data_IF_841891007260
#
_entry.id   IF_841891007260
#
_cell.length_a   1.000
_cell.length_b   1.000
_cell.length_c   1.000
_cell.angle_alpha   90.00
_cell.angle_beta   90.00
_cell.angle_gamma   90.00
#
_symmetry.space_group_name_H-M   'P 1'
#
loop_
_entity.id
_entity.type
_entity.pdbx_description
1 polymer ?
#
# COMPACT_ATOMS: atom_id res chain seq x y z
N UNK A 1 1.04 -23.69 -15.10
CA UNK A 1 2.25 -23.27 -14.36
C UNK A 1 2.66 -22.01 -15.03
N UNK A 2 2.43 -20.64 -14.61
CA UNK A 2 3.18 -19.92 -15.33
C UNK A 2 4.60 -19.22 -14.89
N UNK A 3 5.46 -19.39 -16.21
CA UNK A 3 6.86 -18.79 -15.81
C UNK A 3 6.91 -17.49 -15.24
N UNK A 4 7.14 -17.35 -14.07
CA UNK A 4 7.67 -15.98 -13.42
C UNK A 4 9.28 -15.81 -14.00
N UNK A 5 9.25 -15.36 -14.93
CA UNK A 5 10.28 -14.85 -15.63
C UNK A 5 10.82 -13.95 -14.51
N UNK A 6 12.18 -14.36 -13.90
CA UNK A 6 12.72 -13.76 -12.52
C UNK A 6 13.36 -12.00 -12.68
N UNK A 7 11.88 -11.72 -12.94
CA UNK A 7 12.02 -10.37 -12.55
C UNK A 7 13.25 -9.89 -11.30
N UNK A 8 14.24 -8.82 -12.22
CA UNK A 8 15.07 -8.63 -10.87
C UNK A 8 14.12 -7.36 -9.78
N UNK A 9 13.23 -8.35 -9.17
CA UNK A 9 12.42 -7.68 -7.91
C UNK A 9 13.51 -6.75 -7.10
N UNK A 10 14.12 -6.92 -6.48
CA UNK A 10 15.29 -6.52 -6.04
C UNK A 10 15.84 -4.89 -6.85
N UNK A 11 16.22 -5.10 -8.05
CA UNK A 11 16.70 -4.11 -8.51
C UNK A 11 15.44 -3.22 -8.61
N UNK A 12 14.07 -3.37 -9.22
CA UNK A 12 12.97 -2.69 -9.08
C UNK A 12 12.48 -1.82 -8.01
N UNK A 13 12.83 -2.58 -6.83
CA UNK A 13 12.66 -2.11 -5.74
C UNK A 13 13.86 -1.00 -4.79
N UNK A 14 14.84 -1.41 -5.30
CA UNK A 14 16.31 -0.43 -5.04
C UNK A 14 15.58 0.77 -6.17
N UNK A 15 15.41 0.49 -7.03
CA UNK A 15 15.46 2.48 -8.19
C UNK A 15 14.07 2.75 -7.78
N UNK A 16 13.17 2.01 -7.22
CA UNK A 16 11.77 2.54 -6.61
C UNK A 16 11.77 3.37 -5.14
N UNK A 17 12.55 2.82 -4.60
CA UNK A 17 13.65 3.70 -3.44
C UNK A 17 13.81 4.74 -3.21
N UNK A 18 14.79 4.73 -4.56
CA UNK A 18 15.55 5.90 -4.25
C UNK A 18 14.87 7.28 -5.63
N UNK A 19 13.87 6.40 -6.24
CA UNK A 19 12.68 7.58 -6.92
C UNK A 19 11.46 8.63 -5.63
N UNK A 20 11.74 7.72 -4.70
CA UNK A 20 10.81 8.24 -3.60
C UNK A 20 11.21 9.06 -2.70
N UNK A 21 12.56 8.75 -2.33
CA UNK A 21 12.98 9.39 -1.11
C UNK A 21 12.39 10.95 -0.74
N UNK A 22 12.23 11.82 -1.35
CA UNK A 22 11.66 13.34 -1.13
C UNK A 22 9.78 12.62 -1.17
N UNK A 23 9.22 11.95 -0.47
CA UNK A 23 8.20 11.95 -0.46
C UNK A 23 7.98 10.65 0.81
N UNK A 24 9.17 9.98 1.86
CA UNK A 24 9.05 9.18 2.62
C UNK A 24 9.11 9.97 3.89
N UNK A 25 7.77 9.82 4.70
CA UNK A 25 8.01 10.28 6.01
C UNK A 25 8.82 9.00 6.75
N UNK A 26 9.56 9.85 7.80
CA UNK A 26 10.27 8.95 8.44
C UNK A 26 9.89 8.00 9.16
N UNK A 27 8.61 7.57 9.37
CA UNK A 27 7.65 6.28 9.82
C UNK A 27 7.70 5.25 8.42
N UNK A 28 8.95 4.71 8.84
CA UNK A 28 9.09 3.27 8.44
C UNK A 28 8.07 2.26 7.03
N UNK A 29 6.92 2.66 6.90
CA UNK A 29 6.38 2.04 5.62
C UNK A 29 7.11 1.86 4.18
N UNK A 30 7.71 3.09 3.74
CA UNK A 30 8.15 3.18 2.27
C UNK A 30 9.84 2.23 2.59
N UNK A 31 10.22 2.10 3.47
CA UNK A 31 11.17 1.04 3.66
C UNK A 31 10.88 -0.56 3.73
N UNK A 32 9.43 -0.96 3.98
CA UNK A 32 9.14 -2.14 3.45
C UNK A 32 8.78 -2.67 2.09
N UNK A 33 10.08 -3.34 1.97
CA UNK A 33 10.38 -4.30 0.32
C UNK A 33 8.63 -4.87 0.01
N UNK A 34 7.89 -5.27 0.73
CA UNK A 34 6.26 -5.89 0.58
C UNK A 34 5.47 -4.91 0.28
N UNK A 35 5.87 -4.04 0.81
CA UNK A 35 4.99 -2.81 0.27
C UNK A 35 5.33 -1.65 -0.99
N UNK A 36 6.76 -1.57 -1.42
CA UNK A 36 6.85 -1.66 -2.35
C UNK A 36 6.41 -2.33 -3.76
N UNK A 37 6.57 -3.64 -3.47
CA UNK A 37 6.42 -4.69 -4.43
C UNK A 37 4.84 -5.05 -4.92
N UNK A 38 4.00 -4.22 -4.08
CA UNK A 38 2.52 -4.01 -4.10
C UNK A 38 2.46 -3.21 -5.13
N UNK A 39 3.35 -1.77 -5.60
CA UNK A 39 3.46 -0.49 -6.32
C UNK A 39 3.71 -0.80 -7.75
N UNK A 40 4.94 -1.83 -7.61
CA UNK A 40 5.75 -2.56 -8.47
C UNK A 40 4.96 -3.36 -9.15
N UNK A 41 4.12 -4.37 -8.56
CA UNK A 41 3.09 -5.16 -9.22
C UNK A 41 1.48 -4.69 -10.24
N UNK A 42 1.33 -3.06 -8.99
CA UNK A 42 0.11 -2.34 -10.15
C UNK A 42 1.05 -1.70 -10.76
N UNK A 43 2.00 -1.49 -10.70
CA UNK A 43 2.66 -0.78 -12.40
C UNK A 43 2.66 -1.92 -13.48
N UNK A 44 2.75 -3.12 -13.48
CA UNK A 44 2.95 -4.00 -14.50
C UNK A 44 4.77 -3.98 -14.57
N UNK A 45 5.38 -4.19 -13.93
CA UNK A 45 6.76 -4.22 -13.02
C UNK A 45 7.59 -2.83 -14.03
N UNK A 46 7.02 -1.54 -14.22
CA UNK A 46 7.33 -0.52 -14.81
C UNK A 46 7.28 0.53 -13.10
N UNK A 47 8.94 0.88 -13.12
CA UNK A 47 8.80 1.42 -12.07
C UNK A 47 8.08 2.92 -12.17
N UNK A 48 8.58 3.68 -13.13
CA UNK A 48 8.00 4.88 -12.98
C UNK A 48 6.55 5.03 -13.47
N UNK A 49 5.78 4.21 -13.50
CA UNK A 49 4.46 3.65 -13.67
C UNK A 49 3.81 3.21 -12.00
N UNK A 50 4.97 2.67 -11.31
CA UNK A 50 4.45 2.23 -9.75
C UNK A 50 4.69 3.58 -9.23
N UNK A 51 6.00 4.35 -9.28
CA UNK A 51 6.49 5.98 -8.82
C UNK A 51 5.05 6.39 -9.28
N UNK A 52 4.73 6.79 -10.38
CA UNK A 52 3.18 7.30 -10.54
C UNK A 52 2.04 7.18 -9.70
N UNK A 53 1.52 6.30 -9.13
CA UNK A 53 0.71 5.61 -8.30
C UNK A 53 1.01 6.05 -7.23
N UNK A 54 2.27 5.50 -6.57
CA UNK A 54 2.53 5.77 -5.39
C UNK A 54 2.63 7.54 -4.83
N UNK A 55 3.28 8.31 -5.51
CA UNK A 55 2.82 9.06 -5.27
C UNK A 55 1.64 10.28 -4.89
N UNK A 56 0.45 9.41 -6.19
CA UNK A 56 -1.09 10.01 -6.46
C UNK A 56 -1.27 9.01 -4.96
N UNK A 57 -1.05 8.00 -4.42
CA UNK A 57 -1.80 7.43 -2.84
C UNK A 57 -0.82 8.75 -1.84
N UNK A 58 0.26 8.53 -1.83
CA UNK A 58 0.81 9.04 -0.79
C UNK A 58 -0.03 10.92 -0.79
N UNK A 59 0.14 11.66 -1.78
CA UNK A 59 -0.92 12.88 -2.07
C UNK A 59 -2.24 12.73 -1.58
N UNK A 60 -2.92 11.63 -1.68
CA UNK A 60 -4.61 11.49 -1.51
C UNK A 60 -4.46 10.93 -0.12
N UNK A 61 -3.46 9.94 0.60
CA UNK A 61 -3.60 9.98 2.25
C UNK A 61 -3.41 11.40 2.90
N UNK A 62 -2.58 12.05 2.52
CA UNK A 62 -2.29 13.78 3.23
C UNK A 62 -3.49 14.39 3.30
N UNK A 63 -4.19 14.46 2.01
CA UNK A 63 -5.33 15.39 1.83
C UNK A 63 -6.65 14.80 2.23
N UNK A 64 -6.72 13.75 2.83
CA UNK A 64 -7.93 12.73 3.45
C UNK A 64 -7.55 12.40 4.97
N UNK A 65 -6.34 12.75 5.44
CA UNK A 65 -6.09 12.89 6.90
C UNK A 65 -6.30 11.07 7.20
N UNK A 66 -5.87 10.32 6.21
CA UNK A 66 -5.84 8.85 6.13
C UNK A 66 -4.99 8.13 7.26
N UNK A 67 -3.71 9.09 8.09
CA UNK A 67 -3.04 8.60 9.16
C UNK A 67 -4.08 8.80 10.47
N UNK A 68 -4.88 9.61 10.72
CA UNK A 68 -5.50 9.30 11.75
C UNK A 68 -6.74 9.02 11.53
N UNK A 69 -7.31 8.65 10.77
CA UNK A 69 -8.76 7.96 10.22
C UNK A 69 -9.00 6.28 11.29
N UNK A 70 -7.85 6.06 11.92
CA UNK A 70 -8.24 4.46 12.46
C UNK A 70 -8.54 5.64 14.32
N UNK A 71 -8.53 6.80 14.81
CA UNK A 71 -8.77 7.18 15.97
C UNK A 71 -10.13 7.83 15.50
N UNK A 72 -10.51 8.56 14.42
CA UNK A 72 -11.85 8.99 13.82
C UNK A 72 -13.31 7.58 14.75
N UNK A 73 -13.79 8.51 15.37
CA UNK A 73 -15.43 7.83 15.70
C UNK A 73 -16.19 7.54 14.31
N UNK A 74 -16.88 6.22 14.66
CA UNK A 74 -17.67 5.82 13.27
C UNK A 74 -18.93 7.35 13.36
N UNK A 75 -19.83 7.54 12.35
CA UNK A 75 -20.86 7.93 12.33
C UNK A 75 -21.89 7.83 13.63
N UNK A 76 -22.73 8.50 14.66
CA UNK A 76 -23.80 7.77 15.45
C UNK A 76 -24.30 7.14 14.33
N UNK A 77 -25.23 5.39 15.11
CA UNK A 77 -25.63 4.56 14.51
C UNK A 77 -25.07 4.09 13.47
N UNK A 78 -24.14 3.98 12.65
CA UNK A 78 -23.75 3.73 10.99
C UNK A 78 -23.41 2.20 11.80
N UNK A 79 -22.68 1.48 12.65
CA UNK A 79 -22.47 -0.07 12.73
C UNK A 79 -23.79 -0.62 13.01
N UNK A 80 -24.82 0.10 13.64
CA UNK A 80 -26.53 -0.73 13.48
C UNK A 80 -26.85 -0.37 12.25
N UNK A 81 -26.82 0.33 11.51
CA UNK A 81 -27.36 0.66 10.46
C UNK A 81 -26.58 -0.33 8.90
N UNK A 82 -25.59 -0.30 9.51
CA UNK A 82 -24.34 -1.27 8.26
C UNK A 82 -24.04 -2.00 8.84
N UNK A 83 -24.26 -3.09 9.65
CA UNK A 83 -23.79 -4.34 10.48
C UNK A 83 -22.31 -4.86 9.33
N UNK A 84 -21.16 -4.46 9.59
CA UNK A 84 -19.70 -4.88 9.49
C UNK A 84 -18.84 -5.68 10.33
N UNK A 85 -18.26 -6.64 9.86
CA UNK A 85 -17.61 -6.95 11.06
C UNK A 85 -16.47 -8.01 10.16
N UNK A 86 -14.89 -8.17 11.01
CA UNK A 86 -13.73 -8.64 10.99
C UNK A 86 -13.85 -9.74 11.70
N UNK A 87 -14.21 -10.80 10.88
CA UNK A 87 -13.80 -12.27 11.99
C UNK A 87 -13.57 -13.22 11.24
N UNK A 88 -13.00 -14.31 12.39
CA UNK A 88 -11.81 -15.54 11.49
C UNK A 88 -11.40 -14.90 10.85
N UNK A 89 -10.14 -15.97 10.14
CA UNK A 89 -9.01 -15.99 9.29
C UNK A 89 -9.07 -17.46 8.05
N UNK A 90 -8.93 -17.32 7.03
CA UNK A 90 -8.69 -18.60 6.33
C UNK A 90 -7.87 -18.96 6.34
N UNK A 91 -7.64 -21.00 6.39
CA UNK A 91 -6.54 -21.32 6.42
C UNK A 91 -4.95 -20.80 6.42
N UNK A 92 -5.27 -19.88 5.61
CA UNK A 92 -3.29 -19.36 4.73
C UNK A 92 -3.44 -17.90 6.04
N UNK A 93 -4.66 -17.66 6.89
CA UNK A 93 -4.04 -16.59 7.88
C UNK A 93 -4.75 -15.43 7.74
N UNK A 94 -5.05 -15.27 5.84
CA UNK A 94 -5.94 -13.94 5.49
C UNK A 94 -7.22 -13.84 6.38
N UNK A 95 -7.16 -12.50 7.19
CA UNK A 95 -8.59 -12.29 7.66
C UNK A 95 -9.92 -12.13 6.54
#
# INVERSE_FOLDING_TARGET
MGKITRIDVTGAIAELKAAIQDIIPEDSLYEDDFYLLRWIRAGKTDVKKAEKKLRKAAKWRKENNISSLALEPFPENWLESHPMFADAVTKEGSL
#
